data_IF_604577399520
#
_entry.id   IF_604577399520
#
_cell.length_a   1.000
_cell.length_b   1.000
_cell.length_c   1.000
_cell.angle_alpha   90.00
_cell.angle_beta   90.00
_cell.angle_gamma   90.00
#
_symmetry.space_group_name_H-M   'P 1'
#
loop_
_entity.id
_entity.type
_entity.pdbx_description
1 polymer ?
#
# COMPACT_ATOMS: atom_id res chain seq x y z
N UNK A 1 0.23 12.93 -15.03
CA UNK A 1 1.72 13.28 -15.13
C UNK A 1 1.53 14.62 -13.56
N UNK A 2 2.80 14.42 -13.12
CA UNK A 2 2.82 15.41 -12.08
C UNK A 2 4.81 15.69 -11.87
N UNK A 3 4.83 16.98 -12.01
CA UNK A 3 6.23 17.59 -12.34
C UNK A 3 6.97 18.33 -10.72
N UNK A 4 7.88 17.12 -10.14
CA UNK A 4 8.47 17.57 -8.80
C UNK A 4 9.86 18.16 -9.13
N UNK A 5 10.59 18.69 -8.37
CA UNK A 5 12.17 18.61 -8.33
C UNK A 5 12.81 17.28 -8.17
N UNK A 6 12.52 16.31 -8.05
CA UNK A 6 13.14 14.92 -8.32
C UNK A 6 12.75 14.30 -9.52
N UNK A 7 11.68 14.53 -10.00
CA UNK A 7 11.36 13.91 -11.58
C UNK A 7 10.11 14.21 -11.84
N UNK A 8 9.93 14.02 -12.61
CA UNK A 8 8.33 13.56 -13.42
C UNK A 8 7.59 12.08 -12.85
N UNK A 9 6.82 11.73 -12.06
CA UNK A 9 5.90 10.95 -12.09
C UNK A 9 4.46 10.71 -12.42
N UNK A 10 3.82 9.85 -12.53
CA UNK A 10 2.47 9.29 -13.14
C UNK A 10 1.54 8.44 -12.24
N UNK A 11 0.16 9.36 -12.06
CA UNK A 11 -0.80 8.26 -11.00
C UNK A 11 -1.42 8.10 -12.38
N UNK A 12 -2.02 6.63 -11.83
CA UNK A 12 -3.02 5.66 -11.93
C UNK A 12 -3.22 4.88 -11.49
N UNK A 13 -4.03 4.00 -11.96
CA UNK A 13 -4.59 2.95 -11.22
C UNK A 13 -4.50 1.28 -12.54
N UNK A 14 -3.99 0.45 -11.22
CA UNK A 14 -3.30 -0.73 -12.26
C UNK A 14 -4.54 -1.86 -11.51
N UNK A 15 -4.89 -2.64 -11.72
CA UNK A 15 -5.68 -4.05 -11.21
C UNK A 15 -4.32 -4.87 -10.44
N UNK A 16 -4.49 -5.25 -9.51
CA UNK A 16 -3.81 -6.33 -8.21
C UNK A 16 -3.02 -7.29 -9.13
N UNK A 17 -3.80 -7.91 -9.98
CA UNK A 17 -3.41 -9.30 -10.40
C UNK A 17 -2.47 -8.89 -11.32
N UNK A 18 -2.41 -7.99 -11.94
CA UNK A 18 -1.35 -7.60 -13.49
C UNK A 18 -0.13 -7.19 -12.79
N UNK A 19 -0.09 -6.39 -11.59
CA UNK A 19 0.97 -5.91 -10.70
C UNK A 19 1.52 -7.05 -10.13
N UNK A 20 0.81 -8.04 -9.47
CA UNK A 20 1.16 -9.24 -8.54
C UNK A 20 1.80 -10.05 -9.53
N UNK A 21 2.04 -10.23 -10.84
CA UNK A 21 2.17 -10.93 -11.76
C UNK A 21 3.90 -10.41 -12.14
N UNK A 22 4.18 -8.86 -12.32
CA UNK A 22 5.31 -8.14 -12.72
C UNK A 22 6.15 -7.45 -11.77
N UNK A 23 5.67 -7.63 -10.18
CA UNK A 23 6.19 -6.84 -9.54
C UNK A 23 7.69 -7.62 -8.82
N UNK A 24 8.89 -6.52 -8.59
CA UNK A 24 9.77 -7.26 -7.73
C UNK A 24 9.99 -5.81 -6.54
N UNK A 25 10.93 -6.75 -5.61
CA UNK A 25 11.82 -6.00 -4.66
C UNK A 25 12.80 -6.30 -4.52
N UNK A 26 13.88 -5.48 -3.92
CA UNK A 26 14.79 -5.44 -4.08
C UNK A 26 15.40 -5.50 -2.64
N UNK A 27 15.89 -6.52 -1.84
CA UNK A 27 16.16 -6.66 -0.51
C UNK A 27 17.16 -5.94 -0.18
N UNK A 28 17.98 -5.35 0.89
CA UNK A 28 19.08 -4.97 0.97
C UNK A 28 20.37 -6.28 1.16
N UNK A 29 19.71 -7.53 1.40
CA UNK A 29 20.58 -8.39 1.17
C UNK A 29 20.94 -9.08 -0.10
N UNK A 30 20.34 -8.20 -1.31
CA UNK A 30 20.81 -8.03 -2.27
C UNK A 30 21.74 -7.04 -3.02
N UNK A 31 22.25 -7.16 -3.92
CA UNK A 31 23.33 -6.10 -4.38
C UNK A 31 22.67 -5.31 -4.87
N UNK A 32 22.42 -3.90 -4.50
CA UNK A 32 21.88 -2.69 -4.42
C UNK A 32 20.85 -2.60 -4.08
N UNK A 33 20.53 -3.13 -3.11
CA UNK A 33 18.76 -3.28 -2.37
C UNK A 33 18.92 -2.28 -1.29
N UNK A 34 17.72 -1.68 -1.35
CA UNK A 34 17.23 -0.54 -0.32
C UNK A 34 16.27 -0.95 0.61
N UNK A 35 15.92 -1.82 0.60
CA UNK A 35 14.20 -2.04 1.16
C UNK A 35 14.62 -3.35 2.55
N UNK A 36 14.54 -3.37 3.44
CA UNK A 36 14.05 -4.14 4.34
C UNK A 36 13.82 -5.50 3.71
N UNK A 37 13.96 -7.09 4.26
CA UNK A 37 12.80 -7.94 4.32
C UNK A 37 11.59 -7.68 4.64
N UNK A 38 11.02 -8.22 3.77
CA UNK A 38 9.31 -7.85 4.09
C UNK A 38 8.84 -8.51 5.79
N UNK A 39 8.28 -7.83 6.49
CA UNK A 39 7.35 -8.97 7.77
C UNK A 39 6.63 -9.71 7.17
N UNK A 40 6.82 -10.77 7.78
CA UNK A 40 5.44 -11.64 7.59
C UNK A 40 4.51 -11.77 8.09
N UNK A 41 4.61 -10.89 9.49
CA UNK A 41 3.27 -10.71 9.97
C UNK A 41 2.31 -9.44 9.71
N UNK A 42 2.92 -8.80 8.60
CA UNK A 42 2.59 -7.50 8.36
C UNK A 42 1.85 -8.05 6.80
N UNK A 43 2.51 -9.10 6.35
CA UNK A 43 1.65 -9.66 5.09
C UNK A 43 0.37 -10.16 5.37
N UNK A 44 0.55 -11.43 6.53
CA UNK A 44 -0.59 -12.05 7.34
C UNK A 44 -1.24 -10.86 7.68
N UNK A 45 -1.24 -9.88 8.26
CA UNK A 45 -2.50 -9.14 8.56
C UNK A 45 -3.17 -8.40 7.81
N UNK A 46 -2.48 -8.06 6.15
CA UNK A 46 -2.81 -7.48 5.38
C UNK A 46 -3.74 -9.01 4.31
N UNK A 47 -3.53 -9.74 4.67
CA UNK A 47 -4.17 -10.84 3.86
C UNK A 47 -5.32 -11.19 4.18
N UNK A 48 -5.47 -11.21 5.77
CA UNK A 48 -6.51 -10.90 6.59
C UNK A 48 -7.18 -9.85 6.61
N UNK A 49 -7.28 -8.31 5.72
CA UNK A 49 -7.82 -7.04 6.15
C UNK A 49 -8.44 -7.40 4.72
N UNK A 50 -7.97 -7.94 3.53
CA UNK A 50 -8.51 -8.52 2.22
C UNK A 50 -9.56 -8.73 2.75
N UNK A 51 -10.05 -9.50 3.82
CA UNK A 51 -11.62 -10.61 3.79
C UNK A 51 -12.26 -9.50 4.51
N UNK A 52 -11.76 -8.13 4.90
CA UNK A 52 -13.14 -7.64 5.41
C UNK A 52 -14.02 -7.22 4.12
N UNK A 53 -15.17 -6.98 3.92
CA UNK A 53 -15.70 -6.72 2.86
C UNK A 53 -15.65 -4.42 2.47
N UNK A 54 -15.35 -3.90 3.60
CA UNK A 54 -15.11 -2.39 3.78
C UNK A 54 -13.52 -2.62 3.52
N UNK A 55 -12.48 -3.41 3.19
CA UNK A 55 -11.36 -3.36 2.96
C UNK A 55 -11.07 -2.41 1.47
N UNK A 56 -9.88 -1.10 2.29
CA UNK A 56 -9.80 0.02 1.12
C UNK A 56 -8.41 0.02 1.41
N UNK A 57 -7.50 0.32 0.05
CA UNK A 57 -6.17 0.76 0.43
C UNK A 57 -6.27 2.21 -0.93
N UNK A 58 -6.27 2.99 -0.32
CA UNK A 58 -6.62 4.70 -0.93
C UNK A 58 -4.92 5.68 -0.89
N UNK A 59 -4.12 4.46 -0.14
CA UNK A 59 -2.74 4.84 -0.42
C UNK A 59 -1.50 4.12 -1.69
N UNK A 60 -1.54 4.95 -2.28
CA UNK A 60 -0.95 4.52 -3.77
C UNK A 60 0.76 3.87 -3.22
N UNK A 61 0.74 2.86 -4.46
CA UNK A 61 1.88 2.11 -4.71
C UNK A 61 2.82 2.68 -5.34
N UNK A 62 4.13 3.12 -4.80
CA UNK A 62 4.96 3.52 -5.69
C UNK A 62 5.99 2.76 -6.48
N UNK A 63 5.77 3.08 -7.95
CA UNK A 63 6.61 1.75 -8.79
C UNK A 63 7.93 2.94 -9.50
N UNK A 64 8.82 2.12 -9.89
CA UNK A 64 9.97 2.22 -10.45
C UNK A 64 9.78 1.34 -11.91
N UNK A 65 9.89 1.86 -12.62
CA UNK A 65 10.71 1.35 -14.24
C UNK A 65 11.15 1.77 -15.01
N UNK A 66 11.48 1.41 -16.15
CA UNK A 66 12.12 1.18 -17.22
C UNK A 66 11.51 1.87 -18.72
N UNK A 67 11.28 3.26 -18.85
CA UNK A 67 10.11 4.13 -19.37
C UNK A 67 10.70 2.95 -21.23
N UNK A 68 11.65 2.16 -21.67
CA UNK A 68 11.97 1.71 -22.66
C UNK A 68 10.88 0.30 -22.94
N UNK A 69 10.54 0.12 -21.50
CA UNK A 69 9.40 -1.32 -21.58
C UNK A 69 8.03 -0.72 -21.81
N UNK A 70 7.47 -0.23 -21.94
CA UNK A 70 6.37 0.48 -21.78
C UNK A 70 6.31 1.74 -23.00
N UNK A 71 4.69 1.37 -23.83
CA UNK A 71 4.26 2.45 -24.21
C UNK A 71 3.16 3.19 -23.77
N UNK A 72 3.35 4.76 -24.05
CA UNK A 72 2.24 4.95 -23.59
C UNK A 72 1.86 5.29 -24.86
N UNK A 73 -0.04 5.12 -24.54
CA UNK A 73 -1.06 6.04 -25.78
C UNK A 73 -1.67 6.74 -25.34
N UNK A 74 -1.37 7.89 -25.85
CA UNK A 74 -1.90 9.27 -25.35
C UNK A 74 -3.57 9.17 -25.86
N UNK A 75 -4.19 8.63 -26.37
CA UNK A 75 -5.54 8.50 -27.02
C UNK A 75 -6.31 8.01 -26.26
N UNK A 76 -5.99 7.25 -24.99
CA UNK A 76 -6.81 6.59 -23.99
C UNK A 76 -6.24 6.81 -22.73
N UNK A 77 -4.82 7.36 -22.94
CA UNK A 77 -4.11 7.68 -21.60
C UNK A 77 -3.54 6.45 -20.73
N UNK A 78 -3.49 5.47 -21.25
CA UNK A 78 -3.25 3.92 -20.84
C UNK A 78 -1.39 3.62 -21.42
N UNK A 79 -0.67 3.16 -20.14
CA UNK A 79 0.55 2.55 -20.55
C UNK A 79 0.65 0.83 -20.89
N UNK A 80 0.87 0.98 -21.57
CA UNK A 80 0.65 -0.67 -22.40
C UNK A 80 2.38 -0.92 -22.18
N UNK A 81 2.38 -2.79 -21.85
CA UNK A 81 3.46 -3.36 -21.20
C UNK A 81 3.30 -4.51 -21.73
N UNK A 82 4.29 -5.09 -22.46
CA UNK A 82 4.17 -6.87 -21.82
C UNK A 82 4.19 -7.38 -20.60
N UNK A 83 3.45 -8.77 -20.51
CA UNK A 83 3.71 -9.23 -18.79
C UNK A 83 4.87 -9.84 -19.11
N UNK A 84 5.49 -8.90 -18.20
CA UNK A 84 7.30 -9.59 -18.00
C UNK A 84 7.21 -9.90 -16.80
N UNK A 85 7.72 -11.05 -16.09
CA UNK A 85 8.26 -10.95 -14.99
C UNK A 85 9.52 -10.07 -14.44
N UNK A 86 8.86 -9.16 -13.08
CA UNK A 86 10.28 -8.00 -12.80
C UNK A 86 10.27 -7.14 -13.88
N UNK A 87 9.31 -6.56 -14.08
CA UNK A 87 9.14 -5.06 -14.42
C UNK A 87 8.87 -3.52 -13.98
N UNK A 88 7.87 -3.92 -12.51
CA UNK A 88 7.65 -2.80 -11.42
C UNK A 88 8.42 -3.35 -10.56
N UNK A 89 9.76 -2.48 -10.24
CA UNK A 89 10.28 -2.37 -8.85
C UNK A 89 9.14 -1.47 -7.81
N UNK A 90 9.15 -1.96 -6.88
CA UNK A 90 8.58 -1.70 -5.73
C UNK A 90 9.18 -1.02 -4.59
N UNK A 91 9.13 0.53 -4.94
CA UNK A 91 9.90 1.89 -3.94
C UNK A 91 9.03 1.82 -2.32
N UNK A 92 7.59 1.90 -2.23
CA UNK A 92 6.99 1.57 -1.53
C UNK A 92 5.64 0.64 -1.85
N UNK A 93 5.03 0.41 -0.77
CA UNK A 93 4.20 -0.40 -0.54
C UNK A 93 4.12 -2.02 -0.35
N UNK A 94 5.10 -2.37 -0.71
CA UNK A 94 5.96 -4.09 -0.46
C UNK A 94 4.88 -4.54 0.14
N UNK A 95 4.27 -4.50 1.27
CA UNK A 95 4.23 -5.29 2.61
C UNK A 95 2.09 -4.94 2.31
N UNK A 96 1.74 -4.43 1.27
CA UNK A 96 0.45 -4.12 0.85
C UNK A 96 0.33 -5.42 -0.56
N UNK A 97 1.33 -5.34 -1.63
CA UNK A 97 1.51 -5.96 -2.75
C UNK A 97 1.49 -7.59 -2.23
N UNK A 98 2.35 -8.28 -1.39
CA UNK A 98 2.46 -9.44 -0.79
C UNK A 98 1.50 -9.88 -0.40
N UNK A 99 0.62 -8.99 0.38
CA UNK A 99 -0.41 -9.23 1.04
C UNK A 99 -1.88 -9.85 0.64
N UNK A 100 -2.13 -8.72 -0.91
CA UNK A 100 -2.87 -8.85 -1.74
C UNK A 100 -2.21 -10.37 -2.41
N UNK A 101 -1.00 -10.13 -2.70
CA UNK A 101 -0.76 -11.63 -3.43
C UNK A 101 -0.95 -12.81 -2.49
N UNK A 102 -1.22 -13.05 -1.24
CA UNK A 102 -1.46 -13.84 -0.36
C UNK A 102 -3.00 -14.11 -0.44
N UNK A 103 -3.99 -13.17 -0.21
CA UNK A 103 -5.21 -12.84 -0.38
C UNK A 103 -5.62 -13.61 -1.72
N UNK A 104 -4.71 -13.22 -3.07
CA UNK A 104 -5.56 -13.38 -4.34
C UNK A 104 -5.28 -14.83 -4.23
N UNK A 105 -4.14 -16.01 -3.79
CA UNK A 105 -3.83 -17.17 -3.84
C UNK A 105 -4.68 -18.07 -3.09
N UNK A 106 -5.11 -17.24 -1.82
CA UNK A 106 -5.98 -18.29 -0.87
C UNK A 106 -7.16 -17.79 -0.88
N UNK A 107 -8.07 -16.30 -1.41
CA UNK A 107 -9.61 -16.35 -1.45
C UNK A 107 -9.55 -15.67 -2.97
N UNK A 108 -9.21 -14.97 -4.01
CA UNK A 108 -9.24 -15.12 -5.19
C UNK A 108 -9.41 -13.45 -5.39
N UNK A 109 -8.84 -12.83 -4.23
CA UNK A 109 -9.17 -11.28 -3.99
C UNK A 109 -8.60 -10.76 -4.98
N UNK A 110 -9.04 -9.70 -5.27
CA UNK A 110 -8.97 -8.74 -6.15
C UNK A 110 -9.08 -7.14 -6.02
N UNK A 111 -8.27 -6.31 -6.64
CA UNK A 111 -8.96 -4.93 -6.34
C UNK A 111 -7.93 -4.34 -7.04
N UNK A 112 -8.26 -3.05 -7.97
CA UNK A 112 -7.66 -1.92 -8.28
C UNK A 112 -6.95 -1.21 -7.38
N UNK A 113 -5.82 -0.97 -7.63
CA UNK A 113 -4.72 0.09 -6.68
C UNK A 113 -4.61 0.97 -7.34
N UNK A 114 -4.47 2.60 -6.46
CA UNK A 114 -3.63 3.72 -6.87
C UNK A 114 -2.12 3.65 -6.99
N UNK A 115 -1.38 3.62 -8.42
CA UNK A 115 -0.29 3.33 -8.51
C UNK A 115 0.64 4.69 -8.51
N UNK A 116 1.63 5.33 -8.17
CA UNK A 116 2.52 6.11 -9.08
C UNK A 116 3.79 5.23 -9.73
N UNK A 117 3.82 6.22 -10.99
CA UNK A 117 5.17 5.36 -11.05
C UNK A 117 5.84 6.18 -11.89
N UNK A 118 7.42 5.93 -11.25
CA UNK A 118 8.64 6.77 -11.88
C UNK A 118 9.36 5.75 -12.74
N UNK A 119 9.78 6.89 -14.22
CA UNK A 119 10.79 6.03 -14.85
C UNK A 119 12.17 6.24 -14.69
N UNK A 120 13.00 5.30 -15.28
CA UNK A 120 14.53 6.04 -15.43
C UNK A 120 14.92 6.60 -14.29
N UNK A 121 14.69 6.22 -12.90
CA UNK A 121 15.52 6.53 -12.11
C UNK A 121 16.78 5.43 -11.71
N UNK A 122 17.68 6.51 -11.58
CA UNK A 122 19.24 6.14 -10.78
C UNK A 122 18.56 5.65 -9.31
N UNK A 123 19.68 4.70 -8.96
CA UNK A 123 19.76 3.75 -7.39
C UNK A 123 19.43 5.22 -6.38
N UNK A 124 20.41 5.96 -6.52
CA UNK A 124 20.41 7.07 -5.37
C UNK A 124 19.05 7.65 -5.69
N UNK A 125 18.14 8.06 -6.82
CA UNK A 125 17.37 8.72 -6.63
C UNK A 125 15.91 8.20 -6.20
N UNK A 126 16.41 6.35 -6.54
CA UNK A 126 15.45 5.54 -6.05
C UNK A 126 16.14 5.51 -4.41
N UNK A 127 16.73 5.62 -3.93
CA UNK A 127 17.12 5.69 -2.67
C UNK A 127 16.55 6.87 -1.75
N UNK A 128 16.79 7.74 -2.41
CA UNK A 128 16.15 9.10 -1.69
C UNK A 128 14.51 9.39 -1.85
N UNK A 129 13.97 8.44 -2.60
CA UNK A 129 12.43 8.55 -2.88
C UNK A 129 11.95 7.46 -1.81
N UNK A 130 12.89 6.69 -1.41
CA UNK A 130 12.26 5.04 -0.66
C UNK A 130 12.71 6.24 1.04
N UNK A 131 13.95 6.88 1.08
CA UNK A 131 13.83 7.60 2.34
C UNK A 131 13.09 8.42 2.63
N UNK A 132 12.74 9.52 1.93
CA UNK A 132 11.54 10.46 1.84
C UNK A 132 10.33 9.93 2.41
N UNK A 133 10.31 8.87 1.72
CA UNK A 133 8.67 8.54 2.26
C UNK A 133 8.34 7.74 3.83
N UNK A 134 9.79 6.67 3.61
CA UNK A 134 9.79 6.08 5.11
C UNK A 134 10.15 7.07 6.34
N UNK A 135 10.84 8.01 6.34
CA UNK A 135 11.42 9.01 7.06
C UNK A 135 10.75 10.07 7.63
N UNK A 136 9.32 10.28 6.99
CA UNK A 136 8.23 11.11 7.13
C UNK A 136 6.47 10.39 7.42
N UNK A 137 6.87 9.46 7.53
CA UNK A 137 5.94 8.83 8.05
C UNK A 137 5.63 8.82 9.79
N UNK A 138 4.65 9.39 9.91
CA UNK A 138 4.27 9.33 11.69
C UNK A 138 3.52 8.16 11.41
N UNK A 139 3.66 7.45 13.16
CA UNK A 139 2.29 6.52 13.86
C UNK A 139 0.84 6.91 14.02
N UNK A 140 -0.17 6.93 13.41
CA UNK A 140 -0.85 7.75 14.06
C UNK A 140 -1.27 6.81 15.69
N UNK A 141 -1.25 7.80 16.69
CA UNK A 141 -2.05 6.89 17.83
C UNK A 141 -3.49 5.98 17.60
N UNK A 142 -2.94 4.95 18.28
CA UNK A 142 -4.18 3.40 18.65
C UNK A 142 -5.30 3.94 18.90
N UNK A 143 -5.45 5.57 19.65
CA UNK A 143 -6.48 6.19 20.23
C UNK A 143 -7.03 6.95 19.73
N UNK A 144 -6.76 7.57 18.53
CA UNK A 144 -7.87 8.52 17.81
C UNK A 144 -7.88 7.28 16.43
N UNK A 145 -7.38 6.36 15.90
CA UNK A 145 -8.00 5.18 15.13
C UNK A 145 -9.25 4.47 15.90
N UNK A 146 -9.51 4.17 17.23
CA UNK A 146 -10.65 3.79 18.14
C UNK A 146 -11.41 4.72 17.97
N UNK A 147 -11.57 5.72 18.28
CA UNK A 147 -12.04 6.90 18.26
C UNK A 147 -13.07 7.29 16.71
N UNK A 148 -12.45 7.16 15.98
CA UNK A 148 -12.83 6.76 14.19
C UNK A 148 -13.89 6.16 13.78
N UNK A 149 -13.74 4.66 14.95
CA UNK A 149 -14.51 3.59 14.33
C UNK A 149 -16.44 4.41 14.64
N UNK A 150 -17.06 4.90 15.39
CA UNK A 150 -17.95 5.65 14.96
C UNK A 150 -18.24 6.02 13.64
N UNK A 151 -17.62 6.17 13.12
CA UNK A 151 -17.93 6.97 11.58
C UNK A 151 -17.88 5.57 10.80
N UNK A 152 -17.60 4.27 11.39
CA UNK A 152 -17.38 2.95 10.55
C UNK A 152 -19.14 2.47 10.36
N UNK A 153 -19.91 1.75 9.36
CA UNK A 153 -20.95 0.84 9.36
C UNK A 153 -21.14 -0.01 9.79
N UNK A 154 -20.13 -0.78 9.51
CA UNK A 154 -19.89 -2.02 10.58
C UNK A 154 -19.56 -2.40 11.65
N UNK A 155 -20.25 -3.47 11.99
CA UNK A 155 -19.84 -3.99 13.41
C UNK A 155 -18.61 -5.12 13.63
N UNK A 156 -18.08 -4.81 14.32
CA UNK A 156 -16.88 -5.43 14.27
C UNK A 156 -16.73 -6.10 15.90
N UNK A 157 -16.00 -6.74 16.39
CA UNK A 157 -15.84 -7.06 17.87
C UNK A 157 -14.97 -6.13 18.91
N UNK A 158 -14.42 -5.24 17.75
CA UNK A 158 -13.37 -4.58 18.73
C UNK A 158 -13.98 -3.10 18.28
N UNK A 159 -14.95 -2.89 17.49
CA UNK A 159 -15.87 -1.42 17.37
C UNK A 159 -16.58 -1.55 18.77
N UNK A 160 -17.84 -2.67 18.95
CA UNK A 160 -18.47 -3.24 20.26
C UNK A 160 -17.72 -2.73 21.42
N UNK A 161 -16.45 -3.62 21.57
CA UNK A 161 -15.80 -3.15 22.73
C UNK A 161 -15.19 -1.73 22.93
N UNK A 162 -14.80 -0.84 22.48
CA UNK A 162 -14.78 0.77 21.88
C UNK A 162 -15.98 1.61 22.02
N UNK A 163 -17.48 0.97 21.93
CA UNK A 163 -18.57 1.80 22.09
C UNK A 163 -18.76 1.47 23.42
N UNK A 164 -18.20 0.07 24.19
CA UNK A 164 -18.90 -0.54 25.65
C UNK A 164 -17.95 0.19 26.58
N UNK A 165 -16.54 0.56 26.06
CA UNK A 165 -15.62 1.31 27.02
C UNK A 165 -15.98 2.92 27.01
N UNK A 166 -16.57 3.57 25.63
CA UNK A 166 -17.26 4.92 25.68
C UNK A 166 -18.28 5.16 26.62
N UNK A 167 -19.45 4.07 26.35
CA UNK A 167 -20.65 4.08 27.25
C UNK A 167 -19.86 4.35 29.23
N UNK A 168 -18.90 3.51 29.39
CA UNK A 168 -18.18 3.23 30.81
C UNK A 168 -17.48 4.10 31.33
N UNK A 169 -17.01 5.11 30.58
CA UNK A 169 -16.29 6.44 30.75
C UNK A 169 -16.99 7.56 30.64
N UNK A 170 -18.23 7.26 30.43
CA UNK A 170 -19.18 8.41 30.22
C UNK A 170 -20.14 9.09 31.14
N UNK A 171 -20.68 8.15 31.99
CA UNK A 171 -21.57 8.62 33.32
C UNK A 171 -19.99 8.17 34.51
N UNK A 172 -20.76 9.28 35.55
CA UNK A 172 -20.41 9.08 36.91
C UNK A 172 -20.54 7.69 37.75
N UNK A 173 -21.72 6.91 37.31
CA UNK A 173 -22.02 5.72 37.86
C UNK A 173 -21.28 4.91 37.62
N UNK A 174 -20.38 5.03 36.70
CA UNK A 174 -19.86 3.78 35.97
C UNK A 174 -18.58 3.47 36.67
N UNK A 175 -17.73 2.52 36.93
CA UNK A 175 -16.40 2.23 37.54
C UNK A 175 -15.32 3.01 36.97
N UNK A 176 -15.21 3.68 35.41
CA UNK A 176 -13.85 4.30 34.67
C UNK A 176 -13.96 5.42 34.26
N UNK A 177 -15.45 6.22 35.03
CA UNK A 177 -15.42 8.08 34.89
C UNK A 177 -14.30 8.57 35.33
#
# INVERSE_FOLDING_TARGET
EIAQPVGTFYVGKMNSNDLIKSFYVRSRNQEEGIQRDPSQKRISEIEAYCKDPDAAFPTPIILSLESSKVKFNENNDTIEYDNEERLFEILDGQHRVKGIQAANLNSRFECELLVVLMFDLTEEEKAYVFSTINSNQAKVDKSLIYDLFDLSTERSPLKTCHYIARIMNSQEEYPFY
#
